data_IF_549438901888
#
_entry.id   IF_549438901888
#
_cell.length_a   1.000
_cell.length_b   1.000
_cell.length_c   1.000
_cell.angle_alpha   90.00
_cell.angle_beta   90.00
_cell.angle_gamma   90.00
#
_symmetry.space_group_name_H-M   'P 1'
#
loop_
_entity.id
_entity.type
_entity.pdbx_description
1 polymer ?
#
# COMPACT_ATOMS: atom_id res chain seq x y z
N UNK A 1 -20.12 8.66 4.69
CA UNK A 1 -18.58 9.18 4.72
C UNK A 1 -17.67 8.57 5.22
N UNK A 2 -16.38 8.20 5.23
CA UNK A 2 -15.49 7.35 6.22
C UNK A 2 -14.31 8.05 6.26
N UNK A 3 -13.67 7.79 7.23
CA UNK A 3 -12.33 8.15 7.49
C UNK A 3 -10.75 6.99 8.23
N UNK A 4 -10.26 7.29 7.53
CA UNK A 4 -9.19 6.38 7.54
C UNK A 4 -7.98 6.85 8.36
N UNK A 5 -7.49 6.27 10.02
CA UNK A 5 -6.75 6.42 10.84
C UNK A 5 -5.74 5.71 10.41
N UNK A 6 -4.17 5.97 9.81
CA UNK A 6 -3.35 5.04 9.84
C UNK A 6 -2.15 5.62 9.47
N UNK A 7 -1.26 4.75 10.08
CA UNK A 7 0.44 5.30 10.23
C UNK A 7 1.30 4.46 9.23
N UNK A 8 1.83 5.36 8.14
CA UNK A 8 2.40 4.44 7.27
C UNK A 8 4.40 3.72 7.29
N UNK A 9 4.39 3.11 7.41
CA UNK A 9 5.52 2.32 7.95
C UNK A 9 6.83 2.59 6.81
N UNK A 10 7.92 3.08 7.76
CA UNK A 10 9.38 3.51 7.58
C UNK A 10 10.33 2.56 7.94
N UNK A 11 11.07 2.34 6.49
CA UNK A 11 12.58 1.59 6.92
C UNK A 11 13.50 2.64 7.74
N UNK A 12 14.30 1.51 8.62
CA UNK A 12 14.78 2.31 9.66
C UNK A 12 16.28 2.34 9.25
N UNK A 13 16.74 3.61 8.49
CA UNK A 13 17.75 3.84 7.80
C UNK A 13 19.53 2.74 8.48
N UNK A 14 19.49 3.04 9.58
CA UNK A 14 20.22 2.14 10.27
C UNK A 14 20.45 1.03 10.21
N UNK A 15 19.37 0.26 9.84
CA UNK A 15 19.01 -1.28 9.30
C UNK A 15 20.20 -0.92 8.01
N UNK A 16 19.44 -0.39 7.46
CA UNK A 16 20.38 -0.53 5.83
C UNK A 16 22.08 -0.02 6.18
N UNK A 17 22.49 0.93 7.02
CA UNK A 17 23.75 1.26 7.16
C UNK A 17 24.43 0.38 7.90
N UNK A 18 24.45 -0.42 8.69
CA UNK A 18 25.29 -1.12 9.52
C UNK A 18 25.24 -0.63 10.84
N UNK A 19 25.15 0.46 11.09
CA UNK A 19 25.54 1.74 12.20
C UNK A 19 24.97 0.93 13.71
N UNK A 20 26.16 0.33 14.67
CA UNK A 20 25.66 -0.21 15.82
C UNK A 20 25.09 0.77 16.37
N UNK A 21 24.33 1.40 17.06
CA UNK A 21 24.44 2.52 17.76
C UNK A 21 23.43 1.88 19.43
N UNK A 22 23.43 0.63 19.47
CA UNK A 22 23.02 -0.21 20.84
C UNK A 22 23.49 -1.89 20.64
N UNK A 23 23.71 -2.40 21.59
CA UNK A 23 24.02 -4.12 21.85
C UNK A 23 23.13 -4.81 21.21
N UNK A 24 22.45 -4.41 20.22
CA UNK A 24 21.40 -5.32 20.05
C UNK A 24 21.49 -4.53 18.16
N UNK A 25 21.32 -6.01 17.19
CA UNK A 25 21.29 -5.50 15.84
C UNK A 25 19.94 -5.02 15.70
N UNK A 26 19.70 -3.87 14.85
CA UNK A 26 18.59 -3.16 14.44
C UNK A 26 17.78 -3.73 13.48
N UNK A 27 16.69 -3.17 13.95
CA UNK A 27 15.14 -4.18 13.35
C UNK A 27 15.04 -3.12 12.07
N UNK A 28 14.45 -3.83 10.71
CA UNK A 28 14.21 -2.72 9.45
C UNK A 28 13.38 -2.02 9.76
N UNK A 29 12.62 -2.31 10.81
CA UNK A 29 11.30 -1.47 11.60
C UNK A 29 11.78 -0.45 12.48
N UNK A 30 11.43 0.88 12.73
CA UNK A 30 11.83 1.13 14.18
C UNK A 30 10.86 1.47 14.69
N UNK A 31 10.35 0.84 15.97
CA UNK A 31 9.12 1.52 16.91
C UNK A 31 9.11 2.59 17.32
N UNK A 32 10.68 2.97 17.99
CA UNK A 32 11.04 4.40 18.37
C UNK A 32 10.28 5.46 17.67
N UNK A 33 11.01 5.62 16.43
CA UNK A 33 10.60 6.83 15.32
C UNK A 33 9.07 6.73 15.25
N UNK A 34 8.71 5.66 14.74
CA UNK A 34 6.95 5.68 14.43
C UNK A 34 6.12 5.83 15.78
N UNK A 35 6.56 6.13 17.32
CA UNK A 35 5.96 6.35 18.30
C UNK A 35 5.63 7.49 18.40
N UNK A 36 7.38 8.32 17.99
CA UNK A 36 7.50 9.72 18.29
C UNK A 36 6.79 10.50 17.19
N UNK A 37 6.58 9.86 16.22
CA UNK A 37 5.62 10.70 14.91
C UNK A 37 4.25 10.34 15.16
N UNK A 38 3.79 9.27 15.84
CA UNK A 38 2.06 9.12 16.07
C UNK A 38 1.99 10.58 17.52
N UNK A 39 2.73 10.37 18.47
CA UNK A 39 2.75 11.60 19.54
C UNK A 39 2.90 13.05 19.07
N UNK A 40 3.33 13.49 17.76
CA UNK A 40 3.23 14.42 17.21
C UNK A 40 1.69 14.75 16.44
N UNK A 41 1.11 13.40 15.52
CA UNK A 41 -0.23 13.84 14.70
C UNK A 41 -1.35 13.92 16.02
N UNK A 42 -1.08 13.16 16.75
CA UNK A 42 -1.97 12.44 18.01
C UNK A 42 -2.87 14.31 18.37
N UNK A 43 -1.65 15.01 18.78
CA UNK A 43 -1.92 16.19 19.17
C UNK A 43 -2.79 16.88 18.06
N UNK A 44 -2.62 17.32 16.70
CA UNK A 44 -2.27 18.19 15.77
C UNK A 44 -3.43 17.86 14.78
N UNK A 45 -3.75 16.67 14.99
CA UNK A 45 -4.74 15.65 13.71
C UNK A 45 -5.74 14.88 14.67
N UNK A 46 -5.31 13.70 15.15
CA UNK A 46 -5.60 13.26 15.52
C UNK A 46 -6.80 12.96 16.85
N UNK A 47 -6.70 13.20 17.69
CA UNK A 47 -7.11 13.56 18.56
C UNK A 47 -8.08 14.93 18.44
N UNK A 48 -8.05 15.96 17.94
CA UNK A 48 -8.80 17.30 17.52
C UNK A 48 -10.07 16.72 16.44
N UNK A 49 -9.57 15.78 15.43
CA UNK A 49 -10.39 14.68 14.77
C UNK A 49 -11.73 14.12 15.39
N UNK A 50 -10.90 13.26 16.42
CA UNK A 50 -11.70 12.13 16.69
C UNK A 50 -13.06 12.62 18.14
N UNK A 51 -12.42 13.64 18.43
CA UNK A 51 -13.54 15.14 19.54
C UNK A 51 -14.58 15.25 18.44
N UNK A 52 -13.78 15.62 17.30
CA UNK A 52 -14.72 16.50 16.46
C UNK A 52 -16.14 15.39 15.76
N UNK A 53 -15.51 14.12 15.76
CA UNK A 53 -16.18 13.03 15.32
C UNK A 53 -17.18 12.49 16.38
N UNK A 54 -16.76 12.66 17.30
CA UNK A 54 -17.47 11.81 18.36
C UNK A 54 -18.98 12.91 18.17
N UNK A 55 -18.45 14.29 18.60
CA UNK A 55 -19.87 16.19 18.42
C UNK A 55 -20.78 15.83 17.49
N UNK A 56 -19.85 15.61 16.37
CA UNK A 56 -21.16 15.57 15.21
C UNK A 56 -21.68 14.15 14.93
N UNK A 57 -20.86 12.91 15.70
CA UNK A 57 -21.91 11.34 15.63
C UNK A 57 -22.92 11.82 16.83
N UNK A 58 -22.70 12.41 18.10
CA UNK A 58 -23.40 12.56 18.80
C UNK A 58 -25.24 13.21 18.31
N UNK A 59 -24.47 13.98 17.35
CA UNK A 59 -25.95 15.14 17.21
C UNK A 59 -26.32 14.26 15.57
N UNK A 60 -26.01 12.95 15.26
CA UNK A 60 -26.69 11.83 14.55
C UNK A 60 -25.97 11.70 13.33
N UNK A 61 -24.97 12.42 13.14
CA UNK A 61 -23.88 12.40 11.83
C UNK A 61 -23.74 10.40 12.18
N UNK A 62 -23.92 9.70 10.55
CA UNK A 62 -23.57 8.66 10.57
C UNK A 62 -22.03 8.70 9.58
N UNK A 63 -20.87 8.11 9.62
CA UNK A 63 -19.72 7.60 9.03
C UNK A 63 -19.35 6.55 9.55
N UNK A 64 -18.10 6.47 8.79
CA UNK A 64 -17.24 4.86 9.06
C UNK A 64 -15.75 5.20 9.50
N UNK A 65 -15.25 4.48 10.24
CA UNK A 65 -13.80 4.83 10.67
C UNK A 65 -13.06 3.20 9.99
N UNK A 66 -12.11 3.52 9.49
CA UNK A 66 -11.00 2.48 9.10
C UNK A 66 -9.66 3.26 10.22
N UNK A 67 -9.44 1.94 11.08
CA UNK A 67 -8.37 1.70 12.34
C UNK A 67 -7.51 1.05 11.57
N UNK A 68 -6.38 1.43 11.11
CA UNK A 68 -5.05 0.30 10.53
C UNK A 68 -4.79 -0.31 11.92
N UNK A 69 -3.96 -1.86 11.42
CA UNK A 69 -3.43 -2.44 12.54
C UNK A 69 -2.36 -2.13 12.89
N UNK A 70 -1.57 -1.35 12.29
CA UNK A 70 -0.15 -0.96 12.90
C UNK A 70 -0.85 0.19 13.55
N UNK A 71 -1.45 0.61 13.16
CA UNK A 71 -2.11 2.37 13.62
C UNK A 71 -2.20 2.11 15.25
N UNK A 72 -3.18 1.24 15.36
CA UNK A 72 -3.66 0.63 17.04
C UNK A 72 -2.74 0.24 17.93
N UNK A 73 -2.00 -0.40 17.13
CA UNK A 73 -0.24 -1.29 17.97
C UNK A 73 0.70 -0.01 18.54
N UNK A 74 1.21 0.20 17.31
CA UNK A 74 1.73 1.69 17.56
C UNK A 74 1.08 2.87 18.81
N UNK A 75 -0.03 2.85 18.54
CA UNK A 75 -0.97 3.97 19.44
C UNK A 75 -1.31 3.87 20.80
N UNK A 76 -1.31 2.21 21.23
CA UNK A 76 -1.54 1.77 22.73
C UNK A 76 -0.51 2.18 23.42
N UNK A 77 0.75 2.09 23.14
CA UNK A 77 1.86 2.15 23.93
C UNK A 77 2.33 3.94 23.58
N UNK A 78 2.11 5.20 22.27
CA UNK A 78 2.57 6.07 21.91
C UNK A 78 1.44 7.39 22.95
N UNK A 79 0.35 6.93 22.74
CA UNK A 79 -1.51 7.48 23.76
C UNK A 79 -2.29 6.86 24.17
N UNK A 80 -2.36 6.08 24.93
CA UNK A 80 -3.44 5.26 25.57
C UNK A 80 -4.17 6.42 25.39
N UNK A 81 -4.59 7.90 25.52
CA UNK A 81 -5.83 8.95 26.03
C UNK A 81 -6.49 8.58 24.15
N UNK A 82 -5.41 9.02 23.55
CA UNK A 82 -6.44 8.67 22.07
C UNK A 82 -6.93 7.40 21.67
N UNK A 83 -5.78 6.33 22.27
CA UNK A 83 -6.18 4.86 22.03
C UNK A 83 -7.86 4.66 22.62
N UNK A 84 -7.84 4.94 23.90
CA UNK A 84 -9.72 5.27 24.59
C UNK A 84 -10.30 5.92 24.09
N UNK A 85 -10.20 7.11 23.73
CA UNK A 85 -11.07 7.62 22.66
C UNK A 85 -11.71 7.44 21.48
N UNK A 86 -10.33 6.48 20.55
CA UNK A 86 -11.02 6.08 19.26
C UNK A 86 -11.77 4.70 19.54
N UNK A 87 -11.20 4.11 20.94
CA UNK A 87 -12.33 3.04 20.89
C UNK A 87 -13.63 3.30 21.13
N UNK A 88 -13.89 4.54 22.05
CA UNK A 88 -15.16 5.56 22.41
C UNK A 88 -15.85 5.36 20.75
N UNK A 89 -15.10 5.96 20.06
CA UNK A 89 -15.43 6.62 18.89
C UNK A 89 -15.59 5.51 17.83
N UNK A 90 -15.09 4.48 18.14
CA UNK A 90 -15.51 2.82 17.25
C UNK A 90 -16.90 2.00 17.85
N UNK A 91 -16.84 2.52 18.97
CA UNK A 91 -18.42 1.64 19.59
C UNK A 91 -19.35 2.36 19.73
N UNK A 92 -19.17 3.93 18.61
CA UNK A 92 -20.16 4.41 18.82
C UNK A 92 -21.69 3.96 17.83
N UNK A 93 -22.59 4.09 18.31
CA UNK A 93 -23.96 3.41 17.27
C UNK A 93 -24.27 4.07 15.72
N UNK A 94 -23.60 5.35 16.00
CA UNK A 94 -23.83 6.28 14.37
C UNK A 94 -21.95 5.92 14.03
N UNK A 95 -21.20 5.05 14.15
CA UNK A 95 -20.28 4.38 13.57
C UNK A 95 -19.98 3.07 12.95
N UNK A 96 -19.83 2.98 11.80
CA UNK A 96 -19.20 1.85 11.04
C UNK A 96 -18.22 1.50 11.27
N UNK A 97 -17.62 0.10 11.51
CA UNK A 97 -15.93 -0.09 10.62
C UNK A 97 -15.82 -0.80 9.60
N UNK A 98 -15.15 -0.12 9.09
CA UNK A 98 -14.31 -0.69 8.11
C UNK A 98 -13.11 -1.76 8.01
N UNK A 99 -12.97 -3.11 7.17
CA UNK A 99 -11.97 -3.69 7.34
C UNK A 99 -10.50 -3.53 6.43
N UNK A 100 -9.34 -3.82 6.64
CA UNK A 100 -8.33 -3.70 5.40
C UNK A 100 -7.37 -4.82 5.81
N UNK A 101 -6.39 -5.62 5.17
CA UNK A 101 -5.26 -5.62 5.72
C UNK A 101 -4.76 -5.03 7.01
N UNK A 102 -3.97 -6.03 7.21
CA UNK A 102 -3.39 -5.52 8.76
C UNK A 102 -2.17 -4.65 8.95
N UNK A 103 -1.36 -4.85 7.73
CA UNK A 103 -0.25 -4.30 7.31
C UNK A 103 -0.42 -3.18 6.27
N UNK A 104 -1.53 -3.43 5.79
CA UNK A 104 -2.10 -2.19 4.81
C UNK A 104 -1.05 -2.38 3.69
N UNK A 105 -1.21 -4.10 3.55
CA UNK A 105 -0.40 -4.44 2.10
C UNK A 105 -0.64 -4.34 0.92
N UNK A 106 0.49 -4.80 0.03
CA UNK A 106 0.65 -5.19 -1.26
C UNK A 106 -0.18 -6.68 -1.31
N UNK A 107 -0.22 -7.48 -0.49
CA UNK A 107 -0.59 -8.67 -1.32
C UNK A 107 -1.55 -8.87 -1.99
N UNK A 108 -2.67 -8.34 -2.30
CA UNK A 108 -3.70 -8.12 -3.04
C UNK A 108 -3.73 -8.73 -4.26
N UNK A 109 -2.62 -8.16 -4.54
CA UNK A 109 -1.62 -8.20 -6.19
C UNK A 109 -0.78 -9.57 -6.06
N UNK A 110 -0.23 -10.50 -4.97
CA UNK A 110 0.17 -11.22 -5.29
C UNK A 110 -0.56 -12.72 -5.64
N UNK A 111 -1.96 -12.56 -5.72
CA UNK A 111 -2.98 -13.45 -5.38
C UNK A 111 -2.81 -14.69 -4.71
N UNK A 112 -1.99 -14.47 -3.77
CA UNK A 112 -1.74 -15.55 -2.67
C UNK A 112 -3.22 -15.19 -1.48
N UNK A 113 -4.09 -16.29 -2.10
CA UNK A 113 -5.28 -16.07 -1.18
C UNK A 113 -5.42 -16.46 0.16
N UNK A 114 -4.67 -17.21 0.99
CA UNK A 114 -4.70 -17.45 2.05
C UNK A 114 -3.93 -16.43 3.20
N UNK A 115 -2.26 -15.79 2.31
CA UNK A 115 -2.11 -14.59 3.39
C UNK A 115 -3.15 -13.66 3.19
N UNK A 116 -3.62 -12.89 1.88
CA UNK A 116 -4.44 -12.03 2.12
C UNK A 116 -6.06 -12.13 3.23
N UNK A 117 -6.57 -13.58 2.90
CA UNK A 117 -7.63 -14.51 4.53
C UNK A 117 -6.88 -13.64 5.69
N UNK A 118 -5.43 -13.95 5.71
CA UNK A 118 -4.60 -13.97 7.33
C UNK A 118 -4.92 -12.65 7.38
N UNK A 119 -4.25 -11.78 6.93
CA UNK A 119 -4.00 -10.94 7.38
C UNK A 119 -5.01 -10.14 7.53
N UNK A 120 -6.41 -10.19 6.86
CA UNK A 120 -7.41 -9.37 6.84
C UNK A 120 -8.09 -9.89 8.26
N UNK A 121 -8.14 -11.67 8.76
CA UNK A 121 -8.53 -11.82 9.98
C UNK A 121 -7.71 -11.53 11.22
N UNK A 122 -6.58 -11.35 10.71
CA UNK A 122 -5.47 -10.39 11.97
C UNK A 122 -6.32 -9.13 12.02
N UNK A 123 -6.57 -8.16 10.71
CA UNK A 123 -7.46 -7.31 11.22
C UNK A 123 -8.63 -7.24 12.16
N UNK A 124 -9.57 -8.14 11.53
CA UNK A 124 -10.82 -8.22 12.23
C UNK A 124 -10.29 -8.55 13.62
N UNK A 125 -9.63 -9.37 14.36
CA UNK A 125 -9.42 -9.55 15.64
C UNK A 125 -9.24 -8.73 16.50
N UNK A 126 -8.19 -7.90 15.95
CA UNK A 126 -7.73 -6.73 16.58
C UNK A 126 -8.85 -5.77 16.43
N UNK A 127 -9.61 -5.73 15.46
CA UNK A 127 -10.99 -4.47 15.88
C UNK A 127 -12.05 -4.95 17.24
N UNK A 128 -11.68 -6.57 16.87
CA UNK A 128 -12.94 -7.26 17.93
C UNK A 128 -12.47 -6.77 19.30
N UNK A 129 -11.19 -7.27 19.64
CA UNK A 129 -10.81 -7.00 20.72
C UNK A 129 -10.50 -5.23 21.15
N UNK A 130 -10.32 -4.65 20.39
CA UNK A 130 -10.41 -2.83 20.20
C UNK A 130 -11.39 -2.24 20.66
N UNK A 131 -12.45 -2.78 19.87
CA UNK A 131 -13.73 -1.98 20.20
C UNK A 131 -15.20 -3.33 20.04
N UNK A 132 -15.11 -4.24 20.31
CA UNK A 132 -15.98 -5.32 20.35
C UNK A 132 -16.71 -5.47 19.11
N UNK A 133 -16.32 -5.21 18.15
CA UNK A 133 -16.94 -4.97 17.08
C UNK A 133 -16.34 -5.48 16.04
N UNK A 134 -16.60 -6.72 14.96
CA UNK A 134 -15.87 -6.95 13.49
C UNK A 134 -16.89 -6.10 12.84
N UNK A 135 -15.43 -5.92 12.02
CA UNK A 135 -15.84 -4.69 10.74
C UNK A 135 -16.50 -5.97 9.41
N UNK A 136 -17.45 -5.46 8.74
CA UNK A 136 -18.29 -6.19 7.81
C UNK A 136 -17.88 -5.52 6.45
N UNK A 137 -17.66 -4.85 6.10
CA UNK A 137 -17.09 -4.17 5.17
C UNK A 137 -15.55 -4.13 4.47
N UNK A 138 -15.22 -4.60 3.63
CA UNK A 138 -13.92 -4.53 3.44
C UNK A 138 -13.25 -3.18 2.48
N UNK A 139 -12.23 -2.56 2.74
CA UNK A 139 -11.58 -1.64 1.79
C UNK A 139 -10.46 -2.24 1.36
N UNK A 140 -10.42 -2.31 0.04
CA UNK A 140 -9.02 -2.91 -1.12
C UNK A 140 -8.27 -1.78 -0.68
N UNK A 141 -7.11 -1.88 -0.86
CA UNK A 141 -5.66 -1.88 -1.15
C UNK A 141 -5.92 -0.29 -1.88
N UNK A 142 -5.60 0.47 -1.83
CA UNK A 142 -5.67 2.04 -2.90
C UNK A 142 -4.78 1.71 -4.17
N UNK A 143 -5.52 1.46 -5.57
CA UNK A 143 -5.17 0.82 -6.94
C UNK A 143 -5.09 -0.35 -6.79
N UNK A 144 -5.31 -1.27 -5.89
CA UNK A 144 -5.31 -2.82 -6.22
C UNK A 144 -6.79 -2.86 -6.15
N UNK A 145 -7.31 -4.03 -7.23
CA UNK A 145 -8.42 -4.28 -7.34
C UNK A 145 -8.18 -5.65 -7.95
N UNK A 146 -9.21 -7.10 -7.75
CA UNK A 146 -9.01 -7.84 -8.85
C UNK A 146 -9.73 -9.22 -8.32
N UNK A 147 -10.71 -10.38 -9.47
CA UNK A 147 -11.41 -11.45 -8.46
C UNK A 147 -10.73 -12.49 -7.48
N UNK A 148 -9.37 -12.04 -7.33
CA UNK A 148 -9.31 -12.46 -5.85
C UNK A 148 -9.66 -12.07 -5.14
N UNK A 149 -9.46 -10.49 -5.02
CA UNK A 149 -9.60 -9.98 -3.64
C UNK A 149 -11.49 -10.05 -3.44
N UNK A 150 -12.18 -10.14 -4.39
CA UNK A 150 -13.51 -10.53 -4.45
C UNK A 150 -13.57 -11.93 -3.80
N UNK A 151 -13.44 -12.95 -4.28
CA UNK A 151 -14.02 -13.75 -3.97
C UNK A 151 -13.24 -14.30 -2.29
N UNK A 152 -11.98 -13.88 -2.09
CA UNK A 152 -11.58 -13.93 -0.75
C UNK A 152 -12.61 -12.90 0.13
N UNK A 153 -13.31 -11.86 -0.51
CA UNK A 153 -14.04 -11.26 1.14
C UNK A 153 -15.24 -11.73 0.70
N UNK A 154 -16.09 -12.31 -0.24
CA UNK A 154 -17.45 -13.37 -0.27
C UNK A 154 -16.95 -14.24 0.58
N UNK A 155 -15.87 -15.16 0.94
CA UNK A 155 -15.92 -16.32 1.38
C UNK A 155 -15.67 -15.89 3.20
N UNK A 156 -15.10 -14.98 2.97
CA UNK A 156 -14.72 -14.41 4.81
C UNK A 156 -16.07 -14.14 5.00
N UNK A 157 -17.32 -13.84 4.22
CA UNK A 157 -18.79 -13.41 4.26
C UNK A 157 -18.74 -11.94 4.53
N UNK A 158 -17.53 -10.72 3.93
CA UNK A 158 -17.97 -9.99 3.68
C UNK A 158 -19.40 -8.98 3.04
N UNK A 159 -19.66 -8.08 3.68
CA UNK A 159 -21.01 -7.70 2.75
C UNK A 159 -21.01 -6.82 1.56
N UNK A 160 -19.41 -5.95 1.59
CA UNK A 160 -19.27 -4.96 0.03
C UNK A 160 -17.23 -4.99 0.20
N UNK A 161 -17.05 -4.73 -1.00
CA UNK A 161 -15.70 -3.94 -0.91
C UNK A 161 -15.74 -2.78 -1.13
N UNK A 162 -15.05 -1.51 -1.01
CA UNK A 162 -14.46 -0.58 -1.00
C UNK A 162 -14.00 -0.24 -2.10
N UNK A 163 -13.34 0.47 -3.07
CA UNK A 163 -12.49 0.72 -4.41
C UNK A 163 -12.29 1.68 -4.76
N UNK A 164 -11.20 2.51 -4.87
CA UNK A 164 -10.68 3.88 -5.45
C UNK A 164 -10.36 3.66 -6.98
N UNK A 165 -10.36 2.49 -7.28
CA UNK A 165 -9.78 1.96 -8.70
C UNK A 165 -10.41 2.62 -9.93
N UNK A 166 -12.08 2.40 -10.02
CA UNK A 166 -12.97 2.64 -10.97
C UNK A 166 -13.41 4.02 -11.03
N UNK A 167 -12.74 5.03 -9.74
CA UNK A 167 -13.39 6.19 -9.65
C UNK A 167 -12.78 7.38 -10.23
N UNK A 168 -11.59 7.26 -10.33
CA UNK A 168 -10.81 7.99 -11.94
C UNK A 168 -10.65 7.40 -13.12
N UNK A 169 -10.74 5.52 -12.80
CA UNK A 169 -9.99 5.20 -14.12
C UNK A 169 -11.02 4.43 -14.76
N UNK A 170 -12.12 5.00 -14.46
CA UNK A 170 -13.55 4.07 -15.18
C UNK A 170 -14.54 5.35 -15.17
N UNK A 171 -14.20 6.27 -16.23
CA UNK A 171 -15.37 7.94 -16.09
C UNK A 171 -16.74 6.75 -16.35
N UNK A 172 -16.92 5.50 -17.22
CA UNK A 172 -18.09 5.31 -17.78
C UNK A 172 -18.89 4.83 -16.67
N UNK A 173 -18.57 4.59 -15.45
CA UNK A 173 -19.28 4.33 -14.10
C UNK A 173 -19.33 5.31 -13.59
N UNK A 174 -20.97 5.73 -12.91
CA UNK A 174 -21.18 6.33 -12.08
C UNK A 174 -20.65 5.99 -10.35
N UNK A 175 -19.67 6.69 -9.61
CA UNK A 175 -19.69 6.68 -8.43
C UNK A 175 -20.48 6.40 -7.26
N UNK A 176 -21.97 6.85 -7.57
CA UNK A 176 -22.96 6.72 -6.70
C UNK A 176 -23.62 6.10 -7.10
N UNK A 177 -23.13 4.99 -8.40
CA UNK A 177 -24.35 3.95 -8.46
C UNK A 177 -24.08 2.49 -7.71
N UNK A 178 -24.68 1.67 -7.67
CA UNK A 178 -24.98 0.71 -7.53
C UNK A 178 -24.03 -0.60 -8.26
N UNK A 179 -22.93 -1.78 -7.98
CA UNK A 179 -22.32 -2.67 -8.78
C UNK A 179 -21.99 -3.45 -7.91
N UNK A 180 -21.71 -4.56 -8.87
CA UNK A 180 -21.16 -6.23 -8.10
C UNK A 180 -20.29 -6.86 -9.04
N UNK A 181 -19.46 -7.57 -8.05
CA UNK A 181 -18.18 -8.36 -9.02
C UNK A 181 -18.67 -9.81 -8.36
N UNK A 182 -19.20 -10.82 -9.42
CA UNK A 182 -19.37 -12.17 -9.01
C UNK A 182 -20.21 -12.22 -7.49
N UNK A 183 -21.43 -11.62 -7.69
CA UNK A 183 -22.20 -11.62 -6.14
C UNK A 183 -21.70 -10.61 -5.20
N UNK A 184 -20.42 -10.26 -5.18
CA UNK A 184 -20.09 -8.89 -4.03
C UNK A 184 -20.48 -8.13 -4.25
N UNK A 185 -21.14 -7.24 -3.38
CA UNK A 185 -21.13 -5.69 -3.47
C UNK A 185 -19.85 -4.21 -3.45
N UNK A 186 -19.72 -3.87 -5.13
CA UNK A 186 -18.64 -2.88 -4.83
C UNK A 186 -18.98 -1.36 -4.72
N UNK A 187 -18.95 -0.86 -4.06
CA UNK A 187 -19.10 0.41 -3.21
C UNK A 187 -17.71 1.54 -3.89
N UNK A 188 -17.84 2.56 -5.19
CA UNK A 188 -16.57 2.98 -6.02
C UNK A 188 -17.15 4.25 -5.05
N UNK A 189 -15.32 4.71 -4.20
CA UNK A 189 -15.17 6.08 -4.03
C UNK A 189 -15.02 6.98 -5.20
N UNK A 190 -16.13 7.85 -4.44
CA UNK A 190 -16.23 9.50 -5.20
C UNK A 190 -15.02 10.25 -5.13
N UNK A 191 -13.47 9.78 -5.95
CA UNK A 191 -12.53 10.31 -6.14
C UNK A 191 -12.54 12.23 -5.84
N UNK A 192 -13.16 12.83 -6.79
CA UNK A 192 -12.97 14.28 -7.03
C UNK A 192 -13.55 14.83 -5.52
N UNK A 193 -14.69 14.45 -4.94
CA UNK A 193 -15.36 14.65 -4.24
C UNK A 193 -14.51 14.83 -2.69
N UNK A 194 -14.05 13.70 -2.46
CA UNK A 194 -12.67 12.76 -1.60
C UNK A 194 -11.40 14.06 -1.56
N UNK A 195 -10.96 13.95 -3.08
CA UNK A 195 -9.88 15.36 -3.26
C UNK A 195 -10.39 16.71 -2.86
N UNK A 196 -11.47 17.01 -3.14
CA UNK A 196 -12.00 18.44 -2.48
C UNK A 196 -11.58 18.60 -0.73
N UNK A 197 -11.76 18.04 -0.59
CA UNK A 197 -11.71 17.55 1.07
C UNK A 197 -9.94 17.62 0.86
N UNK A 198 -9.49 16.51 0.84
CA UNK A 198 -8.29 16.14 1.26
C UNK A 198 -7.00 16.80 0.42
N UNK A 199 -7.13 17.68 -0.91
CA UNK A 199 -6.74 18.25 -1.62
C UNK A 199 -6.80 19.58 -1.80
N UNK A 200 -8.19 20.09 -2.59
CA UNK A 200 -8.24 21.35 -2.93
C UNK A 200 -8.69 22.77 -2.06
N UNK A 201 -8.85 21.20 -0.52
CA UNK A 201 -9.41 22.51 0.26
C UNK A 201 -8.28 23.55 1.04
N UNK A 202 -6.77 23.37 0.66
CA UNK A 202 -6.00 24.14 0.85
C UNK A 202 -5.31 24.95 -0.55
N UNK A 203 -6.34 24.78 -1.85
CA UNK A 203 -5.56 25.38 -2.83
C UNK A 203 -6.01 26.97 -2.94
N UNK A 204 -5.21 27.91 -2.91
CA UNK A 204 -6.11 29.50 -2.97
C UNK A 204 -6.50 29.76 -4.36
N UNK A 205 -5.45 29.52 -5.34
CA UNK A 205 -5.97 30.10 -6.76
C UNK A 205 -7.62 28.73 -7.03
N UNK A 206 -7.95 28.26 -6.32
CA UNK A 206 -9.43 27.49 -6.89
C UNK A 206 -10.31 27.92 -6.70
N UNK A 207 -11.43 28.14 -7.88
CA UNK A 207 -12.59 29.10 -7.55
C UNK A 207 -13.71 28.82 -6.47
N UNK A 208 -13.25 27.96 -5.89
CA UNK A 208 -14.41 27.87 -4.62
C UNK A 208 -13.54 27.44 -3.02
N UNK A 209 -12.35 28.23 -2.83
CA UNK A 209 -11.30 28.83 -1.48
C UNK A 209 -11.78 29.70 -1.30
N UNK A 210 -12.62 29.92 0.23
CA UNK A 210 -12.23 28.51 1.09
C UNK A 210 -13.57 27.81 1.01
N UNK A 211 -13.24 26.65 0.79
CA UNK A 211 -14.37 25.46 0.46
C UNK A 211 -15.46 25.75 1.40
N UNK A 212 -16.92 26.23 1.37
CA UNK A 212 -17.49 26.69 2.55
C UNK A 212 -18.55 24.69 2.70
N UNK A 213 -18.72 24.69 4.25
CA UNK A 213 -19.91 23.14 3.49
C UNK A 213 -20.84 22.93 3.37
N UNK A 214 -21.55 24.39 2.86
CA UNK A 214 -22.39 24.68 2.03
C UNK A 214 -22.53 24.69 0.64
N UNK A 215 -21.58 24.92 0.27
CA UNK A 215 -21.15 24.31 -1.32
C UNK A 215 -20.71 23.29 -1.32
N UNK A 216 -20.10 22.77 -0.73
CA UNK A 216 -19.53 21.31 -0.99
C UNK A 216 -21.01 20.15 -0.54
N UNK A 217 -21.90 20.55 0.69
CA UNK A 217 -23.21 19.89 0.87
C UNK A 217 -24.14 20.02 -0.65
N UNK A 218 -24.45 21.03 -1.77
CA UNK A 218 -24.94 21.49 -2.97
C UNK A 218 -24.17 20.45 -3.50
N UNK A 219 -22.95 20.27 -3.88
CA UNK A 219 -22.57 19.55 -4.78
C UNK A 219 -22.79 17.81 -4.97
N UNK A 220 -22.67 17.47 -3.60
CA UNK A 220 -23.24 15.98 -2.95
C UNK A 220 -24.53 15.93 -3.26
N UNK A 221 -25.62 16.91 -2.87
CA UNK A 221 -27.09 16.83 -3.39
C UNK A 221 -27.11 17.14 -5.05
N UNK A 222 -26.17 17.67 -5.77
CA UNK A 222 -26.61 17.50 -6.95
C UNK A 222 -26.23 16.43 -7.89
N UNK A 223 -25.79 16.10 -7.31
CA UNK A 223 -24.75 14.28 -7.96
C UNK A 223 -26.61 13.15 -8.13
N UNK A 224 -27.82 13.61 -7.42
CA UNK A 224 -28.79 13.25 -7.49
C UNK A 224 -28.90 11.74 -7.61
N UNK A 225 -29.77 10.90 -6.35
CA UNK A 225 -29.84 9.68 -6.39
C UNK A 225 -28.74 8.91 -6.13
N UNK A 226 -28.94 7.70 -5.63
CA UNK A 226 -27.90 6.90 -4.89
C UNK A 226 -27.10 7.40 -3.51
N UNK A 227 -26.31 6.63 -3.48
CA UNK A 227 -24.81 6.97 -2.10
C UNK A 227 -23.88 7.32 -3.34
N UNK A 228 -23.40 8.48 -2.23
CA UNK A 228 -21.94 8.77 -2.92
C UNK A 228 -21.23 8.47 -1.78
N UNK A 229 -19.99 8.25 -2.05
CA UNK A 229 -19.24 7.50 -1.04
C UNK A 229 -17.46 8.63 -1.14
N UNK A 230 -17.71 9.36 -0.10
CA UNK A 230 -16.41 10.42 0.23
C UNK A 230 -15.41 9.21 1.40
N UNK A 231 -14.22 9.12 1.14
CA UNK A 231 -13.44 8.63 2.32
C UNK A 231 -11.93 9.37 2.32
N UNK A 232 -11.68 10.04 3.23
CA UNK A 232 -10.37 10.74 3.43
C UNK A 232 -9.95 9.88 4.72
N UNK A 233 -8.56 10.72 4.23
CA UNK A 233 -7.07 10.47 5.40
C UNK A 233 -7.59 11.21 6.47
N UNK A 234 -7.56 11.19 7.26
CA UNK A 234 -7.89 11.59 8.82
C UNK A 234 -6.61 12.58 9.29
N UNK A 235 -5.35 12.56 8.73
CA UNK A 235 -4.31 13.70 8.64
C UNK A 235 -4.74 14.43 7.91
N UNK A 236 -5.66 15.12 7.13
CA UNK A 236 -6.16 16.13 6.35
C UNK A 236 -6.46 17.41 6.98
N UNK A 237 -6.89 16.76 8.07
CA UNK A 237 -7.83 17.65 9.77
C UNK A 237 -6.51 17.61 10.41
N UNK A 238 -5.84 18.99 10.63
CA UNK A 238 -4.95 19.11 11.43
C UNK A 238 -3.46 18.77 11.48
N UNK A 239 -3.28 17.69 10.81
CA UNK A 239 -1.98 17.17 9.74
C UNK A 239 -1.46 17.82 8.73
N UNK A 240 -2.27 17.67 7.61
CA UNK A 240 -1.92 18.30 6.77
C UNK A 240 -2.10 19.93 5.94
N UNK A 241 -3.39 20.00 6.80
CA UNK A 241 -4.12 21.38 6.71
C UNK A 241 -4.13 21.89 8.42
N UNK A 242 -4.05 23.24 9.02
CA UNK A 242 -3.47 23.75 10.29
C UNK A 242 -5.20 23.87 10.62
N UNK A 243 -5.40 23.67 12.13
CA UNK A 243 -6.57 24.31 12.57
C UNK A 243 -7.34 25.62 12.07
N UNK A 244 -6.31 26.54 12.09
CA UNK A 244 -6.42 27.89 11.85
C UNK A 244 -6.99 27.85 10.03
N UNK A 245 -7.12 27.06 9.32
CA UNK A 245 -7.37 26.59 8.22
C UNK A 245 -8.81 26.47 8.18
N UNK A 246 -9.19 26.12 9.40
CA UNK A 246 -11.18 26.37 9.18
C UNK A 246 -11.59 24.72 9.07
N UNK A 247 -10.53 24.00 8.34
CA UNK A 247 -11.05 22.70 8.16
C UNK A 247 -11.49 21.76 9.41
N UNK A 248 -11.62 21.87 10.71
CA UNK A 248 -12.48 21.03 11.75
C UNK A 248 -13.75 22.30 11.83
N UNK A 249 -13.86 23.08 11.43
CA UNK A 249 -15.19 24.01 11.26
C UNK A 249 -15.94 23.34 10.32
N UNK A 250 -15.44 23.22 9.00
CA UNK A 250 -15.96 22.29 8.40
C UNK A 250 -16.76 21.53 8.13
N UNK A 251 -15.81 20.40 9.24
CA UNK A 251 -15.93 19.02 9.69
C UNK A 251 -17.60 19.23 10.61
N UNK A 252 -17.20 20.02 11.31
CA UNK A 252 -18.57 20.49 12.30
C UNK A 252 -19.26 20.69 11.87
N UNK A 253 -19.38 22.09 11.25
CA UNK A 253 -21.00 22.48 10.51
C UNK A 253 -21.27 20.76 9.22
N UNK A 254 -20.47 20.77 8.59
CA UNK A 254 -20.69 19.90 7.65
C UNK A 254 -22.16 19.21 7.74
N UNK A 255 -22.52 18.40 8.85
CA UNK A 255 -24.25 17.86 9.14
C UNK A 255 -25.10 18.25 8.91
N UNK A 256 -24.81 19.62 8.99
CA UNK A 256 -26.05 21.09 9.31
C UNK A 256 -26.12 21.47 7.38
N UNK A 257 -24.95 21.38 7.05
CA UNK A 257 -24.97 22.16 5.71
C UNK A 257 -25.63 20.79 4.75
N UNK A 258 -25.40 19.62 5.28
CA UNK A 258 -26.12 18.46 4.34
C UNK A 258 -27.65 18.03 4.90
N UNK A 259 -28.12 18.30 6.18
CA UNK A 259 -29.06 18.51 6.45
C UNK A 259 -30.18 19.59 5.57
N UNK A 260 -29.69 20.75 5.48
CA UNK A 260 -30.30 22.15 4.55
C UNK A 260 -29.96 21.38 3.49
N UNK A 261 -29.47 20.51 2.55
CA UNK A 261 -29.97 20.36 1.50
C UNK A 261 -30.44 18.78 1.07
N UNK A 262 -31.10 18.22 2.09
CA UNK A 262 -31.65 17.15 2.06
C UNK A 262 -30.77 15.83 1.88
N UNK A 263 -29.22 15.94 2.12
CA UNK A 263 -28.47 14.70 1.98
C UNK A 263 -28.49 14.39 3.52
N UNK A 264 -28.80 13.01 3.39
CA UNK A 264 -28.62 12.06 4.75
C UNK A 264 -27.14 11.30 4.53
N UNK A 265 -26.49 11.19 6.02
CA UNK A 265 -25.65 10.34 6.23
C UNK A 265 -26.15 9.07 6.74
N UNK A 266 -25.51 8.37 6.18
CA UNK A 266 -25.95 6.57 6.36
C UNK A 266 -24.61 5.70 6.62
N UNK A 267 -24.53 4.43 7.19
CA UNK A 267 -23.60 3.68 7.10
C UNK A 267 -23.69 2.69 5.91
N UNK A 268 -22.34 2.14 5.29
CA UNK A 268 -22.42 1.41 3.87
C UNK A 268 -23.54 0.48 3.87
N UNK A 269 -23.42 -0.21 4.96
CA UNK A 269 -24.43 -1.81 5.84
C UNK A 269 -25.62 -1.33 5.73
N UNK A 270 -26.70 -0.35 5.84
CA UNK A 270 -27.66 0.26 5.16
C UNK A 270 -28.21 0.57 3.96
N UNK A 271 -26.87 0.96 3.00
CA UNK A 271 -26.96 1.07 1.16
C UNK A 271 -27.09 -0.36 0.93
N UNK A 272 -25.90 -1.07 0.83
CA UNK A 272 -25.88 -2.25 0.67
C UNK A 272 -27.14 -3.22 0.73
N UNK A 273 -28.15 -2.87 1.60
CA UNK A 273 -29.45 -4.07 2.10
C UNK A 273 -30.34 -3.21 1.48
N UNK A 274 -30.65 -2.25 0.88
CA UNK A 274 -31.19 -1.17 -0.01
C UNK A 274 -31.13 -1.11 -1.41
N UNK A 275 -30.00 -2.07 -1.86
CA UNK A 275 -30.15 -1.78 -3.56
C UNK A 275 -30.56 -3.34 -3.59
N UNK A 276 -31.32 -2.88 -4.67
CA UNK A 276 -32.55 -4.02 -5.02
C UNK A 276 -32.07 -5.29 -6.62
N UNK A 277 -30.61 -4.18 -7.23
CA UNK A 277 -30.42 -5.03 -8.24
C UNK A 277 -29.33 -4.28 -8.65
N UNK A 278 -27.99 -4.21 -8.03
CA UNK A 278 -26.45 -3.88 -8.66
C UNK A 278 -26.02 -4.28 -9.38
N UNK A 279 -25.80 -3.68 -10.62
CA UNK A 279 -25.04 -3.45 -11.61
C UNK A 279 -23.68 -4.59 -11.98
N UNK A 280 -23.25 -5.31 -13.21
CA UNK A 280 -22.09 -6.10 -12.95
C UNK A 280 -21.04 -4.98 -13.33
N UNK A 281 -19.64 -4.83 -12.67
CA UNK A 281 -18.95 -3.78 -13.22
C UNK A 281 -18.32 -4.83 -14.72
N UNK A 282 -17.72 -3.94 -15.58
CA UNK A 282 -17.84 -4.34 -16.89
C UNK A 282 -16.58 -5.13 -16.67
N UNK A 283 -16.49 -6.54 -17.15
CA UNK A 283 -15.12 -7.58 -17.22
C UNK A 283 -13.48 -6.53 -17.72
N UNK A 284 -14.00 -5.61 -19.01
CA UNK A 284 -12.84 -4.84 -19.25
C UNK A 284 -12.07 -4.09 -18.88
N UNK A 285 -13.15 -3.82 -17.36
CA UNK A 285 -12.64 -2.59 -16.66
C UNK A 285 -11.85 -3.55 -15.29
N UNK A 286 -12.14 -4.92 -14.88
CA UNK A 286 -11.56 -5.34 -14.36
C UNK A 286 -10.27 -6.26 -14.84
N UNK A 287 -9.79 -6.21 -16.03
CA UNK A 287 -8.94 -6.85 -17.12
C UNK A 287 -8.04 -5.67 -17.20
N UNK A 288 -8.34 -4.75 -16.66
CA UNK A 288 -7.23 -3.23 -17.22
C UNK A 288 -6.83 -2.93 -14.91
N UNK A 289 -7.33 -3.23 -14.43
CA UNK A 289 -7.57 -2.72 -12.65
C UNK A 289 -6.35 -3.16 -12.32
N UNK A 290 -5.49 -4.28 -12.89
CA UNK A 290 -4.07 -4.57 -12.49
C UNK A 290 -2.99 -4.04 -13.07
N UNK A 291 -3.45 -3.20 -14.30
CA UNK A 291 -2.13 -1.99 -15.03
C UNK A 291 -2.26 -1.24 -14.41
N UNK A 292 -3.00 -0.90 -13.86
CA UNK A 292 -3.02 0.70 -12.97
C UNK A 292 -1.63 0.86 -11.82
N UNK A 293 -1.36 -0.27 -11.11
CA UNK A 293 -0.11 -0.39 -10.51
C UNK A 293 0.69 -1.67 -10.23
N UNK A 294 1.79 -1.53 -10.35
CA UNK A 294 2.94 -0.85 -10.07
C UNK A 294 2.89 0.73 -11.10
N UNK A 295 3.44 1.64 -10.62
CA UNK A 295 3.04 2.83 -11.66
C UNK A 295 4.95 2.81 -12.49
N UNK A 296 6.14 2.04 -12.01
CA UNK A 296 7.42 2.26 -12.36
C UNK A 296 7.67 0.93 -12.08
N UNK A 297 8.83 1.39 -12.65
CA UNK A 297 10.15 -0.11 -12.47
C UNK A 297 10.68 -0.26 -11.43
N UNK A 298 11.13 0.84 -10.34
CA UNK A 298 11.45 0.92 -8.94
C UNK A 298 10.16 -0.18 -8.26
N UNK A 299 9.03 0.19 -7.98
CA UNK A 299 7.69 -0.57 -7.74
C UNK A 299 8.30 -1.99 -7.98
N UNK A 300 8.24 -2.24 -9.35
CA UNK A 300 8.17 -3.53 -10.09
C UNK A 300 9.18 -4.51 -9.54
N UNK A 301 10.53 -4.16 -9.60
CA UNK A 301 11.62 -4.65 -9.11
C UNK A 301 11.70 -4.96 -7.43
N UNK A 302 10.81 -3.80 -6.64
CA UNK A 302 10.92 -4.01 -5.60
C UNK A 302 9.67 -5.66 -4.83
N UNK A 303 8.43 -5.34 -5.71
CA UNK A 303 7.36 -6.32 -5.19
C UNK A 303 8.38 -7.27 -5.73
N UNK A 304 8.50 -7.46 -7.20
CA UNK A 304 9.28 -9.06 -7.57
C UNK A 304 10.39 -9.59 -6.45
N UNK A 305 11.22 -8.48 -5.92
CA UNK A 305 12.35 -8.92 -5.17
C UNK A 305 11.36 -9.91 -3.43
N UNK A 306 10.57 -8.82 -3.00
CA UNK A 306 9.57 -9.30 -2.15
C UNK A 306 8.75 -10.62 -2.45
N UNK A 307 8.25 -10.70 -3.19
CA UNK A 307 7.62 -12.17 -3.75
C UNK A 307 8.15 -13.21 -3.93
N UNK A 308 9.80 -12.79 -3.96
CA UNK A 308 10.80 -14.27 -4.13
C UNK A 308 11.06 -14.11 -2.78
N UNK A 309 11.41 -13.55 -1.89
CA UNK A 309 11.69 -13.88 -0.39
C UNK A 309 10.57 -14.14 0.26
N UNK A 310 9.21 -13.97 -0.18
CA UNK A 310 8.07 -14.66 0.42
C UNK A 310 7.68 -16.13 0.32
N UNK A 311 8.13 -16.57 -0.56
CA UNK A 311 8.73 -17.85 -0.69
C UNK A 311 9.37 -18.87 0.31
N UNK A 312 9.97 -18.25 0.74
CA UNK A 312 11.27 -19.28 1.64
C UNK A 312 11.80 -18.52 3.30
N UNK A 313 11.05 -17.07 3.14
CA UNK A 313 11.31 -16.18 4.67
C UNK A 313 10.75 -16.92 5.35
N UNK A 314 11.29 -17.61 6.55
CA UNK A 314 10.76 -17.35 7.77
C UNK A 314 9.77 -16.40 8.33
N UNK A 315 10.44 -15.35 9.08
CA UNK A 315 9.94 -14.45 9.60
C UNK A 315 8.83 -13.80 8.82
N UNK A 316 7.64 -14.39 8.89
CA UNK A 316 6.53 -13.76 8.46
C UNK A 316 5.67 -12.30 8.74
N UNK A 317 6.38 -11.98 9.89
CA UNK A 317 5.72 -10.91 10.37
C UNK A 317 6.31 -9.91 9.96
N UNK A 318 7.98 -9.74 10.03
CA UNK A 318 8.58 -8.72 9.47
C UNK A 318 8.88 -8.99 7.79
N UNK A 319 8.30 -9.69 7.09
CA UNK A 319 8.31 -10.06 5.62
C UNK A 319 6.87 -9.50 5.77
N UNK A 320 5.90 -9.18 6.26
CA UNK A 320 4.33 -8.52 6.15
C UNK A 320 4.37 -7.15 6.23
N UNK A 321 5.72 -6.68 6.75
CA UNK A 321 6.09 -5.40 7.39
C UNK A 321 6.52 -4.47 6.21
N UNK A 322 7.36 -5.49 5.37
CA UNK A 322 7.84 -5.20 3.75
C UNK A 322 6.58 -5.19 3.04
N UNK A 323 5.80 -5.79 3.33
CA UNK A 323 4.34 -5.09 2.12
C UNK A 323 3.79 -4.32 2.52
N UNK A 324 4.09 -3.27 3.07
CA UNK A 324 3.28 -2.27 3.13
C UNK A 324 2.96 -1.05 1.93
N UNK A 325 2.57 -0.69 1.52
CA UNK A 325 1.87 0.27 0.42
C UNK A 325 2.33 1.15 0.26
N UNK A 326 3.11 1.58 2.03
CA UNK A 326 3.10 3.28 1.97
C UNK A 326 4.90 2.95 1.78
N UNK A 327 5.36 1.98 1.79
CA UNK A 327 6.96 1.75 1.43
C UNK A 327 7.20 1.86 -0.40
N UNK A 328 6.11 1.45 -1.13
CA UNK A 328 6.10 1.55 -2.32
C UNK A 328 5.72 2.83 -2.65
N UNK A 329 4.68 3.00 -2.20
CA UNK A 329 4.11 5.14 -2.96
C UNK A 329 5.19 5.52 -2.82
N UNK A 330 6.13 5.32 -1.79
CA UNK A 330 7.52 6.38 -1.55
C UNK A 330 8.74 6.28 -2.35
N UNK A 331 8.27 5.37 -3.50
CA UNK A 331 9.13 5.00 -4.78
C UNK A 331 8.28 5.40 -6.01
N UNK A 332 7.23 6.51 -5.49
CA UNK A 332 6.80 7.25 -6.62
C UNK A 332 6.98 8.81 -6.71
N UNK A 333 7.29 9.59 -7.77
CA UNK A 333 7.32 10.87 -8.05
C UNK A 333 6.12 11.53 -7.54
N UNK A 334 4.64 11.09 -7.95
CA UNK A 334 3.29 11.42 -7.14
C UNK A 334 2.74 10.09 -6.80
N UNK A 335 1.99 10.08 -5.66
CA UNK A 335 1.75 9.25 -4.57
C UNK A 335 0.42 9.69 -4.25
N UNK A 336 -0.72 9.08 -3.36
CA UNK A 336 -2.22 9.40 -3.05
C UNK A 336 -2.78 9.66 -4.14
N UNK A 337 -3.49 10.06 -3.83
CA UNK A 337 -5.56 10.78 -4.25
C UNK A 337 -6.06 10.13 -3.92
N UNK A 338 -7.54 11.10 -4.20
CA UNK A 338 -8.79 10.25 -3.91
C UNK A 338 -8.99 10.09 -2.61
N UNK A 339 -8.75 11.05 -1.74
CA UNK A 339 -9.23 11.36 -0.35
C UNK A 339 -8.23 11.37 0.09
N UNK A 340 -6.55 10.05 -0.11
CA UNK A 340 -5.32 10.16 0.67
C UNK A 340 -5.05 11.29 0.26
N UNK A 341 -3.77 11.58 1.16
CA UNK A 341 -2.81 12.28 1.30
C UNK A 341 -1.75 11.97 -0.09
N UNK A 342 -2.23 13.51 -0.86
CA UNK A 342 -1.28 13.72 -2.19
C UNK A 342 0.65 13.86 -1.87
N UNK A 343 1.30 13.43 -2.37
CA UNK A 343 2.72 13.49 -1.89
C UNK A 343 3.09 13.48 -3.36
N UNK A 344 4.41 14.83 -3.19
CA UNK A 344 4.98 14.88 -4.73
C UNK A 344 6.71 14.44 -4.31
N UNK A 345 6.86 13.82 -4.89
CA UNK A 345 8.48 13.62 -4.69
C UNK A 345 9.83 14.41 -5.40
N UNK A 346 10.48 13.99 -5.53
CA UNK A 346 11.55 14.47 -6.59
C UNK A 346 12.08 12.94 -7.17
N UNK A 347 12.82 12.64 -8.32
CA UNK A 347 12.93 11.32 -8.77
C UNK A 347 13.70 10.64 -7.69
N UNK A 348 15.16 11.99 -7.16
CA UNK A 348 16.11 11.69 -6.05
C UNK A 348 15.45 11.03 -5.11
N UNK A 349 14.41 11.58 -4.13
CA UNK A 349 13.42 11.13 -3.42
C UNK A 349 13.14 9.76 -3.46
N UNK A 350 12.14 9.60 -4.67
CA UNK A 350 11.82 7.98 -5.32
C UNK A 350 13.05 6.91 -4.88
N UNK A 351 14.31 7.29 -5.73
CA UNK A 351 15.00 6.67 -6.05
C UNK A 351 15.50 6.10 -4.22
N UNK A 352 15.70 6.97 -3.89
CA UNK A 352 16.34 6.84 -2.19
C UNK A 352 15.79 6.14 -1.69
N UNK A 353 14.18 6.10 -1.45
CA UNK A 353 13.39 5.46 -1.07
C UNK A 353 13.64 3.84 -1.62
N UNK A 354 13.16 3.64 -2.54
CA UNK A 354 13.71 2.77 -3.25
C UNK A 354 14.97 1.78 -2.79
N UNK A 355 16.13 2.86 -2.65
CA UNK A 355 17.36 2.05 -1.82
C UNK A 355 17.18 1.52 -0.86
N UNK A 356 17.00 2.15 0.33
CA UNK A 356 16.79 1.99 1.60
C UNK A 356 15.94 0.75 1.55
N UNK A 357 14.84 0.54 0.65
CA UNK A 357 14.03 -0.41 0.89
C UNK A 357 14.26 -1.85 0.27
N UNK A 358 15.60 -1.72 -0.82
CA UNK A 358 15.85 -2.89 -1.05
C UNK A 358 17.06 -3.21 -0.91
N UNK A 359 17.86 -2.01 0.17
CA UNK A 359 18.95 -2.30 0.61
C UNK A 359 18.53 -3.29 2.34
N UNK A 360 17.31 -2.59 2.59
CA UNK A 360 16.42 -3.29 3.79
C UNK A 360 16.40 -4.84 3.64
N UNK A 361 15.22 -5.19 2.99
CA UNK A 361 15.05 -6.60 2.25
C UNK A 361 16.09 -7.30 2.18
N UNK A 362 17.82 -6.77 1.00
CA UNK A 362 18.77 -7.71 0.83
C UNK A 362 19.05 -8.33 2.06
N UNK A 363 19.33 -7.44 2.87
CA UNK A 363 19.81 -7.65 4.38
C UNK A 363 18.78 -8.49 5.17
N UNK A 364 17.64 -8.26 5.57
CA UNK A 364 16.98 -9.06 5.84
C UNK A 364 16.92 -11.05 5.55
N UNK A 365 16.90 -10.71 4.29
CA UNK A 365 16.99 -12.27 3.69
C UNK A 365 18.16 -12.85 3.60
N UNK A 366 19.65 -11.70 3.16
CA UNK A 366 21.05 -12.56 3.90
C UNK A 366 20.45 -12.95 5.37
N UNK A 367 20.30 -12.45 6.68
CA UNK A 367 19.92 -12.39 7.92
C UNK A 367 18.94 -13.99 7.94
N UNK A 368 17.72 -13.59 7.32
CA UNK A 368 16.79 -15.41 7.37
C UNK A 368 17.36 -16.56 5.90
N UNK A 369 18.53 -16.44 5.29
CA UNK A 369 18.96 -17.10 4.38
C UNK A 369 20.17 -18.17 5.50
N UNK A 370 20.60 -18.00 6.53
CA UNK A 370 21.09 -18.43 7.60
C UNK A 370 20.73 -19.21 8.04
N UNK A 371 19.55 -19.34 8.10
CA UNK A 371 18.11 -19.93 8.92
C UNK A 371 17.88 -21.16 8.56
N UNK A 372 17.52 -21.21 6.75
CA UNK A 372 17.04 -22.09 6.20
C UNK A 372 17.76 -23.47 5.92
N UNK A 373 17.27 -24.55 5.63
CA UNK A 373 18.21 -25.90 5.49
C UNK A 373 19.08 -25.93 4.32
N UNK A 374 18.51 -24.97 2.98
CA UNK A 374 19.71 -25.05 1.87
C UNK A 374 20.06 -23.47 2.10
N UNK A 375 21.25 -23.18 2.77
CA UNK A 375 21.77 -21.64 3.17
C UNK A 375 22.12 -21.10 1.32
N UNK A 376 22.84 -22.40 1.01
CA UNK A 376 22.74 -21.62 -0.87
C UNK A 376 22.20 -21.35 -1.52
N UNK A 377 21.13 -22.06 -1.61
CA UNK A 377 19.92 -21.71 -2.59
C UNK A 377 19.23 -20.41 -1.83
N UNK A 378 19.14 -20.32 -0.96
CA UNK A 378 18.57 -18.92 -0.29
C UNK A 378 19.68 -18.06 -0.49
N UNK A 379 21.05 -17.78 -0.45
CA UNK A 379 21.46 -16.60 -0.51
C UNK A 379 21.76 -16.62 -2.37
N UNK A 380 21.73 -17.20 -2.90
CA UNK A 380 21.65 -17.16 -4.46
C UNK A 380 20.58 -16.44 -4.76
N UNK A 381 19.23 -16.79 -4.57
CA UNK A 381 18.10 -16.15 -4.97
C UNK A 381 17.72 -15.16 -4.43
N UNK A 382 18.21 -14.90 -3.48
CA UNK A 382 18.20 -13.47 -2.66
C UNK A 382 18.20 -12.11 -3.70
N UNK A 383 17.37 -11.10 -3.65
CA UNK A 383 17.70 -9.82 -4.30
C UNK A 383 19.07 -9.53 -3.58
N UNK A 384 19.94 -8.30 -4.26
CA UNK A 384 20.86 -7.72 -3.76
C UNK A 384 20.85 -6.12 -3.61
N UNK A 385 21.35 -5.27 -2.59
CA UNK A 385 21.41 -3.82 -2.74
C UNK A 385 21.43 -3.38 -3.65
N UNK A 386 20.95 -2.15 -4.34
CA UNK A 386 21.52 -1.48 -5.50
C UNK A 386 22.84 -1.10 -6.06
N UNK A 387 23.71 -0.91 -4.80
CA UNK A 387 24.82 -0.55 -4.92
C UNK A 387 25.80 -1.65 -4.80
N UNK A 388 24.98 -3.07 -5.13
CA UNK A 388 25.77 -4.28 -5.87
C UNK A 388 24.79 -4.75 -6.95
N UNK A 389 24.24 -4.20 -7.38
CA UNK A 389 23.01 -4.43 -8.77
C UNK A 389 24.30 -4.76 -9.79
N UNK A 390 24.00 -5.71 -10.37
CA UNK A 390 24.13 -5.26 -12.34
C UNK A 390 23.78 -4.43 -12.83
N UNK A 391 24.86 -3.75 -13.53
CA UNK A 391 24.08 -2.62 -13.93
C UNK A 391 24.88 -2.90 -15.54
N UNK A 392 23.37 -2.91 -16.09
CA UNK A 392 23.08 -2.66 -17.93
C UNK A 392 24.05 -2.08 -18.53
N UNK A 393 24.79 -1.70 -19.14
CA UNK A 393 25.80 -0.90 -20.49
C UNK A 393 26.21 -1.30 -21.43
N UNK A 394 26.21 -0.12 -22.22
CA UNK A 394 27.42 -0.55 -23.46
C UNK A 394 28.37 0.41 -23.31
N UNK A 395 29.49 0.02 -23.91
CA UNK A 395 30.78 1.27 -24.00
C UNK A 395 30.78 2.69 -23.67
N UNK A 396 29.14 3.05 -24.52
CA UNK A 396 28.98 4.28 -24.58
C UNK A 396 28.23 4.56 -23.65
N UNK A 397 27.34 4.37 -23.32
CA UNK A 397 26.02 4.61 -22.24
C UNK A 397 25.49 3.49 -21.65
N UNK A 398 24.65 3.84 -20.13
CA UNK A 398 24.16 2.93 -19.64
C UNK A 398 22.58 2.83 -20.35
N UNK A 399 22.05 1.86 -20.09
CA UNK A 399 20.89 0.77 -20.78
C UNK A 399 19.48 1.52 -19.87
N UNK A 400 19.87 2.26 -18.79
CA UNK A 400 19.26 2.78 -17.55
C UNK A 400 18.05 1.46 -16.57
N UNK A 401 18.16 0.15 -16.57
CA UNK A 401 17.92 -0.81 -15.64
C UNK A 401 19.11 -1.79 -14.87
N UNK A 402 18.92 -2.28 -13.81
CA UNK A 402 19.93 -2.79 -13.09
C UNK A 402 19.04 -4.07 -12.77
N UNK A 403 20.07 -5.65 -12.54
CA UNK A 403 19.22 -5.88 -12.27
C UNK A 403 19.99 -6.84 -10.63
N UNK A 404 19.22 -6.73 -9.62
CA UNK A 404 18.85 -7.15 -8.21
C UNK A 404 18.85 -8.40 -7.69
N UNK A 405 18.69 -9.52 -8.61
CA UNK A 405 18.55 -10.87 -8.18
C UNK A 405 18.95 -11.37 -9.81
N UNK A 406 19.32 -12.75 -9.47
CA UNK A 406 19.59 -13.83 -10.50
C UNK A 406 17.96 -13.80 -11.31
N UNK A 407 17.11 -13.91 -10.99
CA UNK A 407 15.21 -13.81 -11.64
C UNK A 407 15.58 -12.60 -12.47
N UNK A 408 15.74 -11.18 -11.97
CA UNK A 408 15.76 -10.30 -12.75
C UNK A 408 16.53 -10.09 -13.79
N UNK A 409 17.79 -10.67 -13.47
CA UNK A 409 18.69 -10.60 -14.46
C UNK A 409 18.00 -11.28 -15.99
N UNK A 410 17.58 -12.57 -15.54
CA UNK A 410 17.41 -13.07 -16.80
C UNK A 410 15.95 -12.40 -17.35
N UNK A 411 15.50 -11.77 -16.97
CA UNK A 411 14.21 -11.18 -17.64
C UNK A 411 14.71 -10.11 -17.91
N UNK A 412 15.67 -9.29 -17.43
CA UNK A 412 16.49 -8.12 -18.23
C UNK A 412 17.08 -8.38 -19.55
N UNK A 413 17.69 -9.31 -19.65
CA UNK A 413 18.23 -9.80 -20.74
C UNK A 413 17.55 -9.68 -22.02
N UNK A 414 16.12 -10.18 -22.07
CA UNK A 414 15.11 -9.89 -23.13
C UNK A 414 15.13 -8.57 -23.59
N UNK A 415 15.69 -7.62 -22.76
CA UNK A 415 15.63 -6.31 -22.51
C UNK A 415 17.08 -5.60 -23.18
N UNK A 416 17.99 -6.01 -23.27
CA UNK A 416 19.17 -5.33 -22.76
C UNK A 416 19.66 -5.79 -24.35
N UNK A 417 21.20 -4.87 -25.48
CA UNK A 417 21.01 -4.65 -26.64
C UNK A 417 21.95 -5.92 -26.84
N UNK A 418 22.12 -6.33 -28.09
CA UNK A 418 23.25 -7.44 -28.22
C UNK A 418 24.83 -6.67 -27.75
N UNK A 419 24.60 -5.73 -28.08
CA UNK A 419 26.21 -4.81 -27.83
C UNK A 419 26.25 -4.63 -26.21
N UNK A 420 25.24 -4.72 -25.58
CA UNK A 420 25.32 -4.19 -24.21
C UNK A 420 25.69 -6.14 -23.43
N UNK A 421 25.29 -6.88 -23.84
CA UNK A 421 25.40 -8.73 -23.74
C UNK A 421 27.03 -8.88 -23.59
N UNK A 422 27.13 -8.38 -25.26
CA UNK A 422 28.72 -8.83 -25.38
C UNK A 422 29.61 -7.98 -24.98
N UNK A 423 29.36 -7.04 -24.49
CA UNK A 423 30.41 -5.93 -23.48
C UNK A 423 30.59 -6.32 -22.40
N UNK A 424 29.37 -7.01 -21.55
CA UNK A 424 30.30 -7.11 -20.68
C UNK A 424 30.43 -9.15 -20.48
N UNK A 425 30.14 -9.39 -21.36
CA UNK A 425 31.12 -10.76 -21.84
C UNK A 425 32.32 -10.30 -21.66
N UNK A 426 32.76 -9.80 -22.38
CA UNK A 426 34.25 -9.59 -22.98
C UNK A 426 35.18 -9.03 -21.56
N UNK A 427 34.07 -8.22 -20.86
CA UNK A 427 34.98 -8.18 -19.69
C UNK A 427 34.43 -8.74 -18.59
N UNK A 428 34.18 -9.53 -18.71
CA UNK A 428 33.68 -10.73 -17.46
C UNK A 428 32.66 -10.11 -16.81
N UNK A 429 31.99 -9.03 -16.85
CA UNK A 429 31.53 -8.23 -15.54
C UNK A 429 30.03 -9.34 -14.98
N UNK A 430 29.50 -10.15 -16.35
CA UNK A 430 28.54 -11.12 -15.51
C UNK A 430 29.36 -12.13 -14.93
N UNK A 431 30.50 -12.89 -15.09
CA UNK A 431 31.18 -13.82 -14.30
C UNK A 431 31.37 -13.71 -12.96
N UNK A 432 32.11 -11.81 -12.76
CA UNK A 432 32.53 -11.29 -11.40
C UNK A 432 31.26 -11.18 -10.64
N UNK A 433 29.89 -10.50 -11.06
CA UNK A 433 29.19 -10.37 -10.45
C UNK A 433 28.30 -11.71 -9.88
N UNK A 434 27.89 -12.59 -10.49
CA UNK A 434 27.56 -14.22 -10.37
C UNK A 434 28.77 -14.66 -8.96
N UNK A 435 29.95 -14.30 -9.14
CA UNK A 435 30.99 -15.06 -7.74
C UNK A 435 31.28 -14.38 -6.68
N UNK A 436 31.36 -12.75 -6.84
CA UNK A 436 31.46 -12.16 -6.19
C UNK A 436 30.33 -11.50 -5.02
N UNK A 437 29.51 -11.42 -5.70
CA UNK A 437 28.19 -10.65 -5.24
C UNK A 437 26.89 -11.80 -4.70
N UNK A 438 26.60 -12.21 -6.08
CA UNK A 438 25.82 -13.40 -5.65
C UNK A 438 25.91 -14.62 -4.84
N UNK A 439 27.35 -15.26 -4.81
CA UNK A 439 28.22 -15.97 -4.45
C UNK A 439 28.17 -17.94 -5.36
N UNK A 440 27.35 -17.71 -6.14
CA UNK A 440 27.23 -19.04 -6.95
C UNK A 440 28.62 -19.42 -7.60
N UNK A 441 29.89 -19.42 -7.42
CA UNK A 441 30.81 -19.84 -7.88
C UNK A 441 30.70 -20.96 -8.95
N UNK A 442 30.35 -22.04 -8.92
CA UNK A 442 29.43 -23.08 -9.53
C UNK A 442 29.05 -22.20 -10.60
N UNK A 443 28.09 -21.70 -10.46
CA UNK A 443 26.91 -20.94 -11.94
C UNK A 443 28.30 -20.05 -12.81
N UNK A 444 29.03 -19.07 -11.97
CA UNK A 444 29.99 -18.38 -12.48
C UNK A 444 30.76 -18.78 -13.77
N UNK A 445 31.46 -19.96 -13.44
CA UNK A 445 32.60 -20.70 -14.02
C UNK A 445 31.74 -21.91 -15.28
N UNK A 446 30.56 -21.93 -15.23
CA UNK A 446 29.64 -22.73 -15.79
C UNK A 446 29.27 -21.19 -17.48
N UNK A 447 29.02 -20.23 -16.88
CA UNK A 447 28.71 -18.76 -17.61
C UNK A 447 29.84 -18.47 -18.37
N UNK A 448 30.64 -18.12 -17.70
CA UNK A 448 32.26 -17.92 -18.02
C UNK A 448 32.62 -17.77 -19.72
N UNK A 449 32.87 -19.25 -20.42
CA UNK A 449 32.74 -19.05 -21.55
C UNK A 449 31.81 -18.67 -22.76
N UNK A 450 30.37 -18.72 -22.58
CA UNK A 450 29.37 -18.32 -23.39
C UNK A 450 29.20 -17.27 -23.58
N UNK A 451 29.03 -16.75 -24.87
CA UNK A 451 28.50 -15.24 -25.07
C UNK A 451 27.63 -15.64 -25.69
N UNK A 452 26.98 -16.17 -26.28
CA UNK A 452 25.32 -15.88 -26.53
C UNK A 452 24.27 -15.79 -25.13
N UNK A 453 23.57 -14.98 -25.77
CA UNK A 453 22.45 -14.42 -24.71
C UNK A 453 21.74 -15.25 -24.67
N UNK A 454 21.03 -16.22 -25.65
CA UNK A 454 19.91 -17.52 -25.07
C UNK A 454 20.65 -18.56 -24.11
N UNK A 455 21.84 -19.02 -24.60
CA UNK A 455 22.51 -19.54 -24.04
C UNK A 455 23.06 -19.57 -22.41
N UNK A 456 23.56 -18.29 -22.55
CA UNK A 456 23.94 -18.00 -20.82
C UNK A 456 22.65 -17.53 -19.94
N UNK A 457 21.16 -16.88 -20.37
CA UNK A 457 19.73 -16.96 -19.80
C UNK A 457 19.06 -18.29 -19.70
N UNK A 458 19.29 -19.38 -20.47
CA UNK A 458 18.90 -20.50 -20.21
C UNK A 458 20.05 -21.68 -19.23
N UNK A 459 21.32 -20.88 -18.98
CA UNK A 459 21.73 -21.95 -17.94
C UNK A 459 21.64 -20.83 -16.65
N UNK A 460 21.77 -19.98 -16.96
CA UNK A 460 21.12 -19.62 -15.72
C UNK A 460 19.51 -19.18 -15.08
N UNK A 461 18.67 -19.61 -16.07
CA UNK A 461 17.11 -19.89 -15.44
C UNK A 461 17.17 -21.54 -14.98
N UNK A 462 17.87 -22.14 -15.56
CA UNK A 462 18.21 -23.79 -15.25
C UNK A 462 18.68 -23.86 -13.61
N UNK A 463 19.76 -23.18 -13.91
CA UNK A 463 19.99 -23.20 -12.35
C UNK A 463 19.43 -22.26 -11.18
N UNK A 464 18.43 -21.23 -11.48
CA UNK A 464 17.62 -20.65 -10.51
C UNK A 464 16.35 -21.81 -10.13
N UNK A 465 15.92 -22.68 -11.31
CA UNK A 465 14.78 -23.48 -10.96
C UNK A 465 15.57 -24.48 -9.88
N UNK A 466 17.00 -25.02 -10.41
CA UNK A 466 17.18 -26.16 -9.14
C UNK A 466 17.27 -25.31 -7.68
N UNK A 467 17.46 -24.19 -7.86
CA UNK A 467 18.09 -23.45 -6.21
C UNK A 467 16.21 -23.77 -6.10
N UNK A 468 15.30 -23.30 -6.51
CA UNK A 468 14.11 -23.32 -6.00
C UNK A 468 13.66 -24.67 -5.51
N UNK A 469 13.67 -25.61 -6.51
CA UNK A 469 13.60 -26.69 -5.60
C UNK A 469 14.79 -27.15 -4.74
N UNK A 470 15.42 -27.18 -4.04
CA UNK A 470 16.18 -27.11 -3.19
C UNK A 470 15.54 -26.25 -1.79
N UNK A 471 14.73 -25.47 -1.92
CA UNK A 471 13.81 -24.63 -0.94
C UNK A 471 12.94 -24.90 -0.59
N UNK A 472 11.95 -26.02 -1.47
CA UNK A 472 10.79 -26.51 -1.20
C UNK A 472 11.24 -27.61 -0.14
#
# INVERSE_FOLDING_TARGET
>A
MGFVFRHPAEINPAYVSGSIDTESTPSPFSDRSNRERIRRFSRSSYTPAAETLLGIMDEGFRCSLLLSGMFIELLEQADPDLYSLLSQAATHRNAGLLAETYYHSVIGIFHDAEEYRTQLEMHRSLMQEFSGRTPSIMLATESVFNRTITRVAHDMGFSAIYTDIFGRNAPELNPAGSYQVEGMPVLIRHCELSDDIAYRFGQVDWAYHPLSPQTYAGWVASIGGGTVHIIVDIEVFGGRFSAESGIFRFLEELPAAYADHGVKTVLPSDTIQSSLSPEPVPDELLDRSPVVWPVNMLQCTALDALRAAGRWVFDRRTLRLFQSMDLFESMATTSGSCGMLLNHRTQAEAHEAFTQYLGALSRFEDEQSRKVRSKSAARYLRCVSPDRAFHFCTPYHREGFSAHSLDEFVKLMDLASDECILHHCERSDLYKWIRDVIGDTMLAERIHPLRDRQEIRHVIANRIDQLWNRLK
#
